data_IF_859508569433
#
_entry.id   IF_859508569433
#
_cell.length_a   1.000
_cell.length_b   1.000
_cell.length_c   1.000
_cell.angle_alpha   90.00
_cell.angle_beta   90.00
_cell.angle_gamma   90.00
#
_symmetry.space_group_name_H-M   'P 1'
#
loop_
_entity.id
_entity.type
_entity.pdbx_description
1 polymer ?
#
# COMPACT_ATOMS: atom_id res chain seq x y z
N UNK A 1 -9.60 -11.78 -20.29
CA UNK A 1 -9.02 -12.40 -19.17
C UNK A 1 -8.96 -11.51 -18.15
N UNK A 2 -8.99 -12.15 -16.70
CA UNK A 2 -9.27 -11.08 -16.04
C UNK A 2 -7.75 -10.44 -15.39
N UNK A 3 -7.70 -9.20 -15.54
CA UNK A 3 -6.35 -8.62 -15.22
C UNK A 3 -5.49 -8.53 -13.78
N UNK A 4 -4.56 -9.60 -14.12
CA UNK A 4 -3.88 -9.88 -12.63
C UNK A 4 -3.54 -8.03 -12.30
N UNK A 5 -3.80 -8.15 -10.98
CA UNK A 5 -3.81 -6.57 -9.99
C UNK A 5 -3.00 -7.34 -8.90
N UNK A 6 -1.64 -6.25 -8.90
CA UNK A 6 -0.83 -6.50 -7.57
C UNK A 6 -1.30 -5.39 -6.45
N UNK A 7 -1.62 -5.55 -5.69
CA UNK A 7 -2.33 -4.77 -4.49
C UNK A 7 -1.32 -5.04 -3.34
N UNK A 8 -1.06 -4.15 -2.72
CA UNK A 8 -0.08 -3.63 -2.03
C UNK A 8 -0.68 -3.02 -0.73
N UNK A 9 -0.74 -3.44 0.85
CA UNK A 9 -0.19 -2.02 2.05
C UNK A 9 0.62 -1.87 2.80
N UNK A 10 1.19 -0.99 3.06
CA UNK A 10 2.35 -0.56 3.63
C UNK A 10 1.53 0.01 5.15
N UNK A 11 2.19 0.02 6.27
CA UNK A 11 2.04 0.98 7.15
C UNK A 11 3.30 1.55 7.90
N UNK A 12 3.27 2.51 8.36
CA UNK A 12 4.89 3.81 8.78
C UNK A 12 4.44 4.27 10.13
N UNK A 13 5.49 4.25 11.01
CA UNK A 13 5.83 4.72 12.68
C UNK A 13 6.96 5.77 12.59
N UNK A 14 7.36 6.46 13.73
CA UNK A 14 8.28 7.12 13.77
C UNK A 14 9.22 6.49 14.49
N UNK A 15 10.84 6.22 13.69
CA UNK A 15 11.83 5.35 14.47
C UNK A 15 11.89 6.53 16.00
N UNK A 16 12.70 6.08 16.37
CA UNK A 16 13.69 7.03 17.81
C UNK A 16 14.05 8.11 17.39
N UNK A 17 14.15 8.10 16.00
CA UNK A 17 15.06 9.82 15.40
C UNK A 17 14.05 10.52 14.83
N UNK A 18 12.84 10.08 14.90
CA UNK A 18 11.27 10.74 14.31
C UNK A 18 11.30 10.53 12.77
N UNK A 19 12.22 9.82 12.23
CA UNK A 19 12.25 9.21 10.68
C UNK A 19 10.83 8.12 10.44
N UNK A 20 9.95 8.62 9.63
CA UNK A 20 9.23 7.47 9.23
C UNK A 20 9.79 6.33 8.52
N UNK A 21 9.40 5.50 9.28
CA UNK A 21 10.07 4.29 8.64
C UNK A 21 9.20 3.09 8.63
N UNK A 22 9.05 1.81 7.38
CA UNK A 22 8.08 1.15 7.53
C UNK A 22 7.62 0.26 9.02
N UNK A 23 6.68 0.01 9.70
CA UNK A 23 5.96 -0.69 10.92
C UNK A 23 6.22 -2.10 10.30
N UNK A 24 6.22 -2.48 9.27
CA UNK A 24 6.59 -4.46 8.94
C UNK A 24 6.38 -4.18 7.36
N UNK A 25 6.62 -5.15 6.64
CA UNK A 25 6.99 -5.80 5.36
C UNK A 25 5.77 -5.44 4.25
N UNK A 26 6.01 -4.50 3.34
CA UNK A 26 4.71 -4.47 2.91
C UNK A 26 3.86 -6.03 2.54
N UNK A 27 2.64 -6.15 2.86
CA UNK A 27 2.06 -6.97 2.67
C UNK A 27 0.60 -7.22 1.43
N UNK A 28 1.42 -8.13 0.76
CA UNK A 28 0.08 -8.06 -1.17
C UNK A 28 -1.64 -8.70 0.12
N UNK A 29 -2.13 -7.93 -0.72
CA UNK A 29 -3.58 -8.09 -0.63
C UNK A 29 -4.04 -8.49 -1.66
N UNK A 30 -5.33 -9.78 -1.82
CA UNK A 30 -5.93 -10.56 -2.32
C UNK A 30 -6.81 -9.35 -3.37
N UNK A 31 -8.01 -8.45 -2.94
CA UNK A 31 -8.62 -7.65 -3.05
C UNK A 31 -8.26 -6.33 -2.54
N UNK A 32 -9.03 -5.22 -3.15
CA UNK A 32 -9.23 -3.78 -2.80
C UNK A 32 -9.65 -3.75 -1.74
N UNK A 33 -10.90 -3.94 -1.46
CA UNK A 33 -11.57 -4.01 -0.31
C UNK A 33 -11.16 -4.56 0.85
N UNK A 34 -10.07 -6.06 0.79
CA UNK A 34 -9.55 -6.44 1.39
C UNK A 34 -8.32 -5.20 2.06
N UNK A 35 -7.45 -4.66 1.02
CA UNK A 35 -6.88 -3.72 1.55
C UNK A 35 -7.47 -2.41 2.05
N UNK A 36 -8.59 -2.07 1.93
CA UNK A 36 -9.20 -0.79 2.43
C UNK A 36 -9.65 -1.39 3.71
N UNK A 37 -10.11 -2.74 3.92
CA UNK A 37 -10.42 -2.98 5.44
C UNK A 37 -8.91 -3.30 6.30
N UNK A 38 -8.00 -3.43 6.15
CA UNK A 38 -6.72 -3.56 6.71
C UNK A 38 -6.37 -2.17 7.10
N UNK A 39 -6.57 -1.69 5.78
CA UNK A 39 -5.97 0.53 5.67
C UNK A 39 -6.30 0.78 6.84
N UNK A 40 -7.86 0.82 7.41
CA UNK A 40 -8.53 1.38 8.34
C UNK A 40 -8.44 0.43 9.74
N UNK A 41 -7.88 -0.59 9.43
CA UNK A 41 -7.85 -1.26 10.57
C UNK A 41 -6.15 -0.55 11.23
N UNK A 42 -5.75 -0.67 10.41
CA UNK A 42 -4.14 0.06 10.78
C UNK A 42 -3.75 1.20 11.08
N UNK A 43 -4.58 2.20 10.61
CA UNK A 43 -4.95 3.60 10.54
C UNK A 43 -5.04 3.95 12.10
N UNK A 44 -5.43 3.14 13.14
CA UNK A 44 -5.96 3.19 14.42
C UNK A 44 -4.80 2.90 14.96
N UNK A 45 -3.50 2.27 14.33
CA UNK A 45 -2.31 1.82 15.29
C UNK A 45 -0.58 2.50 14.66
N UNK A 46 -0.81 2.82 13.14
CA UNK A 46 0.22 3.40 13.10
C UNK A 46 -0.31 4.75 12.42
N UNK A 47 0.78 5.45 12.20
CA UNK A 47 1.14 7.04 12.17
C UNK A 47 1.07 7.41 10.19
N UNK A 48 1.28 6.73 9.52
CA UNK A 48 0.95 6.80 8.51
C UNK A 48 0.36 5.44 7.63
N UNK A 49 -0.46 5.12 6.88
CA UNK A 49 -0.78 3.95 5.80
C UNK A 49 -1.20 4.22 4.54
N UNK A 50 -0.85 3.59 3.45
CA UNK A 50 -0.28 3.44 1.96
C UNK A 50 -1.34 2.06 1.81
N UNK A 51 -2.30 1.70 1.13
CA UNK A 51 -2.81 1.14 0.05
C UNK A 51 -2.65 1.81 -1.57
N UNK A 52 -2.18 0.58 -2.11
CA UNK A 52 -1.74 1.38 -3.51
C UNK A 52 -1.90 -0.30 -4.37
N UNK A 53 -2.28 -0.02 -5.64
CA UNK A 53 -2.73 -1.10 -7.01
C UNK A 53 -2.08 -1.02 -7.99
N UNK A 54 -1.33 -2.06 -8.54
CA UNK A 54 -0.94 -2.10 -10.27
C UNK A 54 -1.42 -2.70 -10.83
N UNK A 55 -2.04 -2.70 -12.64
CA UNK A 55 -2.57 -3.55 -12.79
C UNK A 55 -1.16 -3.84 -13.71
N UNK A 56 -1.30 -5.21 -14.00
CA UNK A 56 -0.74 -5.94 -15.03
C UNK A 56 -1.15 -5.82 -16.08
N UNK A 57 -0.45 -4.83 -17.40
CA UNK A 57 -0.88 -5.47 -18.65
C UNK A 57 -0.13 -6.66 -19.34
N UNK A 58 -0.46 -7.66 -19.18
CA UNK A 58 -0.78 -9.06 -19.93
C UNK A 58 0.16 -9.22 -21.42
N UNK A 59 0.09 -7.70 -21.95
CA UNK A 59 -0.11 -7.65 -23.76
C UNK A 59 1.53 -7.24 -23.88
N UNK A 60 2.25 -6.59 -22.58
CA UNK A 60 3.43 -5.55 -23.21
C UNK A 60 4.24 -6.13 -21.44
N UNK A 61 3.83 -7.10 -20.72
CA UNK A 61 4.10 -7.73 -19.86
C UNK A 61 4.56 -6.85 -18.26
N UNK A 62 4.21 -5.50 -18.43
CA UNK A 62 4.08 -4.50 -17.91
C UNK A 62 3.66 -4.48 -16.82
N UNK A 63 3.82 -3.66 -15.40
CA UNK A 63 2.74 -3.05 -14.67
C UNK A 63 2.61 -1.43 -14.75
N UNK A 64 1.54 -0.97 -14.83
CA UNK A 64 0.47 0.11 -14.81
C UNK A 64 1.85 1.22 -13.79
N UNK A 65 1.41 2.09 -13.92
CA UNK A 65 1.67 3.46 -12.86
C UNK A 65 0.74 2.86 -11.51
N UNK A 66 1.43 2.65 -10.32
CA UNK A 66 0.63 2.72 -9.05
C UNK A 66 -0.55 3.71 -9.04
N UNK A 67 -1.77 2.77 -7.96
CA UNK A 67 -2.66 4.00 -8.38
C UNK A 67 -2.94 3.99 -6.67
N UNK A 68 -3.36 4.91 -5.97
CA UNK A 68 -3.56 4.81 -4.34
C UNK A 68 -4.92 4.35 -4.41
N UNK A 69 -5.73 3.68 -3.74
CA UNK A 69 -6.50 3.17 -3.16
C UNK A 69 -7.26 3.47 -1.70
N UNK A 70 -6.26 3.26 -1.01
CA UNK A 70 -6.53 3.86 0.28
C UNK A 70 -5.27 4.72 1.16
N UNK A 71 -5.17 6.17 1.78
CA UNK A 71 -4.47 6.29 2.32
C UNK A 71 -4.87 7.26 3.97
N UNK A 72 -3.67 7.09 4.84
CA UNK A 72 -3.75 7.77 5.70
C UNK A 72 -3.04 7.84 6.89
N UNK A 73 -2.89 9.24 7.04
CA UNK A 73 -1.35 9.99 8.07
C UNK A 73 -0.58 10.29 6.82
N UNK A 74 0.53 10.89 7.47
CA UNK A 74 2.01 11.14 6.80
C UNK A 74 2.42 9.83 6.41
N UNK A 75 2.85 9.95 4.84
CA UNK A 75 3.84 8.92 4.17
C UNK A 75 5.03 9.52 3.53
N UNK A 76 5.88 8.49 4.10
CA UNK A 76 7.49 9.13 3.52
C UNK A 76 7.04 8.73 1.46
N UNK A 77 8.15 9.73 0.99
CA UNK A 77 8.12 10.00 -0.22
C UNK A 77 8.66 8.67 -0.34
N UNK A 78 7.93 7.95 -1.72
CA UNK A 78 8.32 6.45 -2.04
C UNK A 78 8.79 7.12 -3.46
N UNK A 79 10.06 7.43 -3.63
CA UNK A 79 11.07 7.78 -4.50
C UNK A 79 10.48 7.27 -5.52
#
# INVERSE_FOLDING_TARGET
MAKIRLIVIAAYKSDDEGNMVEAFEPKQMPTEDRAIREGKTLSSQYEGVLAWARDADPDIGEYGPPTIIYQHGEIPDIG
#
